data_IF_232400576637
#
_entry.id   IF_232400576637
#
_cell.length_a   1.000
_cell.length_b   1.000
_cell.length_c   1.000
_cell.angle_alpha   90.00
_cell.angle_beta   90.00
_cell.angle_gamma   90.00
#
_symmetry.space_group_name_H-M   'P 1'
#
loop_
_entity.id
_entity.type
_entity.pdbx_description
1 polymer ?
#
# COMPACT_ATOMS: atom_id res chain seq x y z
N UNK A 1 -7.66 -12.02 -2.38
CA UNK A 1 -6.76 -11.48 -2.58
C UNK A 1 -5.29 -11.96 -2.62
N UNK A 2 -5.44 -12.72 -2.02
CA UNK A 2 -3.77 -13.36 -2.38
C UNK A 2 -3.01 -13.91 -3.34
N UNK A 3 -3.83 -14.58 -4.09
CA UNK A 3 -3.58 -15.07 -5.65
C UNK A 3 -2.73 -13.74 -6.77
N UNK A 4 -3.64 -12.36 -6.32
CA UNK A 4 -3.46 -11.80 -7.02
C UNK A 4 -2.30 -10.78 -6.59
N UNK A 5 -2.06 -10.83 -5.12
CA UNK A 5 -0.54 -10.11 -4.93
C UNK A 5 0.28 -11.32 -5.53
N UNK A 6 0.44 -12.55 -5.06
CA UNK A 6 1.31 -13.46 -5.82
C UNK A 6 1.28 -13.45 -7.54
N UNK A 7 0.58 -13.26 -7.94
CA UNK A 7 0.60 -13.15 -9.27
C UNK A 7 1.44 -11.97 -9.90
N UNK A 8 1.55 -10.97 -8.96
CA UNK A 8 2.13 -9.38 -9.31
C UNK A 8 3.62 -9.32 -8.91
N UNK A 9 3.71 -10.05 -7.86
CA UNK A 9 5.17 -10.56 -7.17
C UNK A 9 5.30 -11.65 -8.34
N UNK A 10 5.53 -12.38 -8.60
CA UNK A 10 6.01 -13.34 -9.96
C UNK A 10 6.25 -12.26 -11.38
N UNK A 11 5.57 -11.26 -11.53
CA UNK A 11 5.41 -10.90 -12.37
C UNK A 11 6.71 -9.80 -12.53
N UNK A 12 6.65 -9.29 -11.15
CA UNK A 12 7.67 -7.74 -10.49
C UNK A 12 9.30 -8.96 -10.93
N UNK A 13 9.15 -10.06 -10.06
CA UNK A 13 10.22 -11.14 -10.97
C UNK A 13 10.89 -10.94 -12.11
N UNK A 14 9.86 -11.51 -13.03
CA UNK A 14 10.12 -11.33 -14.14
C UNK A 14 10.78 -9.93 -15.17
N UNK A 15 9.92 -8.74 -14.56
CA UNK A 15 10.51 -7.78 -15.33
C UNK A 15 11.89 -7.24 -14.41
N UNK A 16 12.28 -7.64 -13.50
CA UNK A 16 13.51 -7.58 -12.87
C UNK A 16 14.79 -8.24 -13.56
N UNK A 17 14.56 -9.52 -14.10
CA UNK A 17 15.04 -10.28 -15.02
C UNK A 17 15.93 -9.61 -16.02
N UNK A 18 15.03 -8.42 -16.83
CA UNK A 18 15.50 -7.77 -17.97
C UNK A 18 15.94 -5.74 -17.75
N UNK A 19 15.51 -6.06 -16.64
CA UNK A 19 15.58 -4.29 -15.79
C UNK A 19 17.16 -4.06 -15.47
N UNK A 20 17.44 -2.86 -15.56
CA UNK A 20 19.01 -2.00 -15.29
C UNK A 20 18.74 -2.31 -13.81
N UNK A 21 20.39 -2.22 -13.38
CA UNK A 21 20.53 -2.88 -11.70
C UNK A 21 19.72 -2.08 -10.84
N UNK A 22 19.54 -0.54 -11.26
CA UNK A 22 18.74 0.21 -9.87
C UNK A 22 17.29 -0.32 -9.81
N UNK A 23 16.23 -0.37 -10.96
CA UNK A 23 15.32 -0.71 -11.48
C UNK A 23 14.92 -2.21 -10.55
N UNK A 24 15.88 -3.13 -11.62
CA UNK A 24 15.54 -4.58 -10.95
C UNK A 24 16.04 -4.67 -9.39
N UNK A 25 16.50 -4.18 -8.59
CA UNK A 25 16.55 -4.18 -7.10
C UNK A 25 15.25 -3.16 -6.75
N UNK A 26 14.47 -2.24 -7.35
CA UNK A 26 13.06 -1.86 -6.80
C UNK A 26 12.31 -2.89 -7.03
N UNK A 27 12.25 -3.49 -8.12
CA UNK A 27 11.02 -4.52 -8.29
C UNK A 27 11.22 -5.67 -7.56
N UNK A 28 12.26 -6.10 -7.49
CA UNK A 28 12.46 -7.13 -6.29
C UNK A 28 12.05 -6.59 -4.81
N UNK A 29 12.26 -5.75 -4.65
CA UNK A 29 11.92 -5.24 -3.38
C UNK A 29 10.15 -5.16 -3.22
N UNK A 30 9.60 -4.61 -4.42
CA UNK A 30 8.20 -4.35 -4.51
C UNK A 30 7.53 -6.26 -4.71
N UNK A 31 8.26 -6.67 -4.99
CA UNK A 31 7.78 -8.45 -5.59
C UNK A 31 7.83 -9.02 -3.65
N UNK A 32 8.37 -8.75 -3.10
CA UNK A 32 8.96 -9.39 -1.41
C UNK A 32 7.54 -8.68 -1.06
N UNK A 33 7.37 -7.13 -0.88
CA UNK A 33 6.79 -6.80 -0.16
C UNK A 33 4.77 -7.09 -0.44
N UNK A 34 4.99 -7.51 -1.95
CA UNK A 34 3.67 -8.03 -1.84
C UNK A 34 3.43 -10.17 -1.62
N UNK A 35 4.57 -10.45 -1.74
CA UNK A 35 4.64 -11.97 -0.89
C UNK A 35 4.86 -11.61 0.58
N UNK A 36 4.87 -10.61 1.28
CA UNK A 36 4.90 -10.54 2.52
C UNK A 36 3.34 -9.92 3.30
N UNK A 37 2.61 -9.29 1.73
CA UNK A 37 1.32 -8.50 1.99
C UNK A 37 0.23 -10.02 1.83
N UNK A 38 0.59 -10.86 0.81
CA UNK A 38 0.16 -12.25 0.60
C UNK A 38 -0.15 -12.77 1.74
N UNK A 39 1.05 -13.06 2.67
CA UNK A 39 0.73 -13.96 3.96
C UNK A 39 0.05 -13.22 4.93
N UNK A 40 0.44 -11.90 4.97
CA UNK A 40 -0.20 -10.98 6.35
C UNK A 40 -1.98 -11.11 6.07
N UNK A 41 -2.29 -11.04 4.72
CA UNK A 41 -4.17 -11.28 4.62
C UNK A 41 -4.30 -12.47 4.71
N UNK A 42 -3.43 -13.69 5.67
CA UNK A 42 -3.86 -14.94 6.22
C UNK A 42 -3.59 -14.66 7.84
N UNK A 43 -3.26 -13.86 8.04
CA UNK A 43 -2.61 -13.55 9.73
C UNK A 43 -2.01 -12.22 10.16
N UNK A 44 -2.88 -11.60 10.78
CA UNK A 44 -2.16 -10.60 11.70
C UNK A 44 -2.16 -9.03 10.95
N UNK A 45 -3.15 -7.94 11.37
CA UNK A 45 -3.30 -7.21 11.08
C UNK A 45 -1.89 -6.35 10.98
N UNK A 46 -2.01 -5.16 9.54
CA UNK A 46 -0.90 -4.94 9.88
C UNK A 46 -1.86 -3.47 10.05
N UNK A 47 -1.35 -3.26 11.22
CA UNK A 47 -1.62 -1.80 12.16
C UNK A 47 -1.36 -0.58 11.02
N UNK A 48 -2.79 -0.24 10.09
CA UNK A 48 -2.63 1.31 9.55
C UNK A 48 -2.30 1.81 11.17
N UNK A 49 -1.39 3.34 11.39
CA UNK A 49 -2.06 4.16 12.44
C UNK A 49 -3.29 4.42 12.17
N UNK A 50 -4.07 4.42 12.98
CA UNK A 50 -5.30 5.43 12.59
C UNK A 50 -4.95 6.85 11.59
N UNK A 51 -5.75 6.56 10.74
CA UNK A 51 -5.51 7.64 9.97
C UNK A 51 -5.79 9.21 10.51
N UNK A 52 -4.67 9.62 10.66
CA UNK A 52 -5.00 10.91 12.04
C UNK A 52 -6.22 11.83 11.26
N UNK A 53 -7.53 11.50 11.88
CA UNK A 53 -8.54 12.68 11.06
C UNK A 53 -8.26 14.34 11.67
N UNK A 54 -7.98 14.65 10.66
CA UNK A 54 -7.79 16.04 10.72
C UNK A 54 -8.88 16.45 11.62
N UNK A 55 -8.46 17.11 12.95
CA UNK A 55 -9.50 18.06 13.96
C UNK A 55 -10.58 19.02 12.70
N UNK A 56 -12.09 18.53 12.76
CA UNK A 56 -13.00 19.11 12.24
C UNK A 56 -12.76 20.33 12.78
N UNK A 57 -12.34 21.33 11.92
CA UNK A 57 -12.39 22.74 12.32
C UNK A 57 -13.80 23.34 12.37
N UNK A 58 -14.18 23.31 13.78
CA UNK A 58 -15.45 23.46 13.51
C UNK A 58 -15.61 25.19 13.28
N UNK A 59 -16.30 24.47 11.91
CA UNK A 59 -16.91 26.20 11.13
C UNK A 59 -18.54 26.35 11.93
N UNK A 60 -18.02 27.04 13.06
CA UNK A 60 -19.64 27.31 13.62
C UNK A 60 -19.72 28.85 12.68
N UNK A 61 -19.85 29.39 11.48
CA UNK A 61 -20.66 30.05 10.97
C UNK A 61 -22.00 29.90 10.82
N UNK A 62 -22.17 30.36 12.47
CA UNK A 62 -23.97 30.61 11.97
C UNK A 62 -23.58 32.60 11.83
N UNK A 63 -24.76 32.69 10.85
CA UNK A 63 -24.60 34.17 10.26
C UNK A 63 -25.65 33.93 9.10
N UNK A 64 -26.91 33.45 9.53
CA UNK A 64 -28.18 34.13 9.19
C UNK A 64 -28.74 35.03 9.53
N UNK A 65 -29.96 35.86 8.67
CA UNK A 65 -30.33 36.62 8.45
C UNK A 65 -29.90 38.49 8.86
N UNK A 66 -29.71 38.71 7.34
CA UNK A 66 -30.64 39.95 7.03
C UNK A 66 -30.30 40.22 5.41
#
# INVERSE_FOLDING_TARGET
MEEFYRSFAQRARDLAENADPFTRRRLLDLAQRYDLKSRAGASGGRSIPPRATPPTVLFSGSGEAR
#
